data_IF_893115448397
#
_entry.id   IF_893115448397
#
_cell.length_a   1.000
_cell.length_b   1.000
_cell.length_c   1.000
_cell.angle_alpha   90.00
_cell.angle_beta   90.00
_cell.angle_gamma   90.00
#
_symmetry.space_group_name_H-M   'P 1'
#
loop_
_entity.id
_entity.type
_entity.pdbx_description
1 polymer ?
#
# COMPACT_ATOMS: atom_id res chain seq x y z
N UNK A 1 42.64 -7.38 16.22
CA UNK A 1 41.92 -6.65 15.64
C UNK A 1 40.28 -6.87 16.21
N UNK A 2 40.12 -7.81 16.51
CA UNK A 2 38.96 -8.86 16.84
C UNK A 2 38.11 -7.91 18.52
N UNK A 3 39.49 -8.62 19.51
CA UNK A 3 38.82 -7.75 20.57
C UNK A 3 39.20 -6.32 20.71
N UNK A 4 39.38 -5.71 20.02
CA UNK A 4 39.13 -4.34 20.08
C UNK A 4 37.88 -4.08 19.64
N UNK A 5 37.50 -4.64 18.58
CA UNK A 5 36.36 -4.42 17.98
C UNK A 5 34.83 -4.78 19.12
N UNK A 6 35.38 -5.57 19.54
CA UNK A 6 34.57 -6.14 20.65
C UNK A 6 34.51 -5.54 21.82
N UNK A 7 35.69 -4.91 22.59
CA UNK A 7 35.30 -4.01 23.88
C UNK A 7 35.04 -2.34 22.93
N UNK A 8 35.43 -2.09 21.78
CA UNK A 8 34.28 -0.60 21.35
C UNK A 8 32.51 -1.15 21.35
N UNK A 9 32.29 -2.83 20.58
CA UNK A 9 30.76 -2.97 20.90
C UNK A 9 30.01 -2.99 22.45
N UNK A 10 30.99 -3.58 23.17
CA UNK A 10 30.28 -3.71 24.44
C UNK A 10 30.32 -1.91 25.23
N UNK A 11 31.38 -1.28 25.24
CA UNK A 11 31.02 0.40 25.67
C UNK A 11 30.17 0.90 24.80
N UNK A 12 29.53 0.62 23.47
CA UNK A 12 28.63 1.46 22.88
C UNK A 12 27.21 0.53 23.61
N UNK A 13 27.28 -0.75 23.62
CA UNK A 13 25.83 -0.98 23.84
C UNK A 13 25.70 -0.98 25.65
N UNK A 14 26.94 -0.86 26.61
CA UNK A 14 26.94 -0.19 27.79
C UNK A 14 26.08 0.95 28.17
N UNK A 15 27.04 2.01 26.98
CA UNK A 15 26.22 3.50 27.27
C UNK A 15 24.78 3.25 26.65
N UNK A 16 24.14 2.65 25.75
CA UNK A 16 23.15 2.80 25.33
C UNK A 16 22.18 2.44 26.00
N UNK A 17 22.37 1.10 26.81
CA UNK A 17 21.51 0.85 27.72
C UNK A 17 21.84 1.38 29.14
N UNK A 18 22.35 2.18 29.56
CA UNK A 18 22.63 3.36 30.63
C UNK A 18 21.45 4.46 30.06
N UNK A 19 21.71 4.58 28.80
CA UNK A 19 20.92 6.23 28.54
C UNK A 19 19.29 5.62 28.28
N UNK A 20 19.43 4.27 27.71
CA UNK A 20 17.85 4.22 27.76
C UNK A 20 16.95 3.36 29.46
N UNK A 21 17.90 3.02 29.76
CA UNK A 21 17.33 3.19 31.44
C UNK A 21 17.67 4.35 32.25
N UNK A 22 17.90 4.95 31.73
CA UNK A 22 17.84 6.38 32.16
C UNK A 22 16.40 7.30 32.06
N UNK A 23 16.12 7.13 30.33
CA UNK A 23 15.37 7.47 29.96
C UNK A 23 14.03 7.25 30.29
N UNK A 24 14.01 5.53 30.89
CA UNK A 24 12.34 4.94 31.05
C UNK A 24 12.59 5.08 32.40
N UNK A 25 13.58 5.64 32.90
CA UNK A 25 13.15 5.90 34.22
C UNK A 25 12.61 7.62 34.59
N UNK A 26 13.50 8.25 34.08
CA UNK A 26 12.76 9.82 34.01
C UNK A 26 11.46 10.15 33.54
N UNK A 27 10.85 8.65 32.09
CA UNK A 27 9.50 8.98 31.50
C UNK A 27 8.70 8.60 33.23
N UNK A 28 9.28 7.26 33.79
CA UNK A 28 8.33 7.18 35.01
C UNK A 28 7.85 7.96 36.28
N UNK A 29 9.12 8.81 36.15
CA UNK A 29 9.20 9.87 37.39
C UNK A 29 8.18 11.33 36.46
N UNK A 30 8.16 11.21 35.61
CA UNK A 30 7.10 12.48 34.98
C UNK A 30 5.73 11.81 34.84
N UNK A 31 5.62 10.52 34.57
CA UNK A 31 4.10 10.22 35.11
C UNK A 31 3.62 9.96 36.56
N UNK A 32 4.52 9.71 37.20
CA UNK A 32 4.22 9.85 38.98
C UNK A 32 4.14 11.43 39.15
N UNK A 33 4.75 12.34 38.37
CA UNK A 33 4.93 13.60 38.99
C UNK A 33 3.37 14.46 38.44
N UNK A 34 2.73 13.81 37.25
CA UNK A 34 1.61 14.50 36.35
C UNK A 34 0.70 14.03 37.48
N UNK A 35 -0.04 15.19 37.79
CA UNK A 35 -1.87 15.62 38.58
C UNK A 35 -2.68 14.29 37.43
N UNK A 36 -3.68 14.01 38.02
CA UNK A 36 -4.89 13.14 37.35
C UNK A 36 -5.22 13.72 36.42
N UNK A 37 -5.92 15.26 36.51
CA UNK A 37 -6.23 15.85 35.57
C UNK A 37 -5.23 16.43 34.35
N UNK A 38 -4.11 16.25 34.57
CA UNK A 38 -2.95 16.47 33.11
C UNK A 38 -2.23 14.98 32.65
N UNK A 39 -2.68 13.58 33.31
CA UNK A 39 -2.80 12.40 32.92
C UNK A 39 -3.52 12.00 31.87
N UNK A 40 -4.52 13.28 31.18
CA UNK A 40 -5.28 12.84 30.07
C UNK A 40 -4.36 14.14 29.07
N UNK A 41 -3.56 14.99 29.35
CA UNK A 41 -2.66 15.13 28.47
C UNK A 41 -1.00 14.70 28.51
N UNK A 42 -1.18 13.37 27.48
CA UNK A 42 -0.46 12.70 27.41
C UNK A 42 0.22 13.24 25.62
N UNK A 43 1.54 13.60 26.05
CA UNK A 43 2.56 14.63 25.17
C UNK A 43 1.81 14.00 23.66
N UNK A 44 1.65 15.10 22.86
CA UNK A 44 0.66 14.81 21.52
C UNK A 44 1.12 14.31 20.94
N UNK A 45 0.09 12.61 21.08
CA UNK A 45 0.72 11.85 20.29
C UNK A 45 0.25 12.07 19.17
N UNK A 46 0.95 12.29 17.97
CA UNK A 46 0.51 12.32 16.55
C UNK A 46 -0.24 11.40 16.44
N UNK A 47 -1.68 11.88 15.97
CA UNK A 47 -2.67 10.78 15.49
C UNK A 47 -1.65 10.20 14.39
N UNK A 48 -1.87 8.26 14.72
CA UNK A 48 -1.37 7.68 13.45
C UNK A 48 -2.37 7.74 12.28
N UNK A 49 -2.39 8.14 11.07
CA UNK A 49 -2.97 7.39 10.68
C UNK A 49 -2.82 6.31 9.96
N UNK A 50 -3.49 5.34 9.75
CA UNK A 50 -3.92 4.11 9.54
C UNK A 50 -3.90 4.07 7.55
N UNK A 51 -3.52 3.73 6.90
CA UNK A 51 -3.68 3.91 5.50
C UNK A 51 -4.78 2.90 4.94
N UNK A 52 -5.97 3.17 4.36
CA UNK A 52 -7.22 2.99 3.86
C UNK A 52 -6.64 2.82 2.23
N UNK A 53 -7.39 1.32 1.82
CA UNK A 53 -7.46 1.06 0.39
C UNK A 53 -8.08 2.37 -0.35
N UNK A 54 -7.72 3.23 -1.43
CA UNK A 54 -8.48 3.99 -2.36
C UNK A 54 -8.77 3.21 -3.71
N UNK A 55 -9.91 2.19 -3.73
CA UNK A 55 -10.56 1.66 -4.77
C UNK A 55 -10.90 2.34 -6.07
N UNK A 56 -11.20 3.28 -5.64
CA UNK A 56 -12.13 4.17 -6.61
C UNK A 56 -10.83 4.86 -7.56
N UNK A 57 -10.11 4.97 -6.98
CA UNK A 57 -8.68 5.70 -7.23
C UNK A 57 -7.98 4.44 -8.11
N UNK A 58 -7.77 3.34 -7.44
CA UNK A 58 -7.25 2.18 -7.91
C UNK A 58 -8.13 2.01 -9.37
N UNK A 59 -9.54 1.95 -9.77
CA UNK A 59 -9.59 1.60 -10.98
C UNK A 59 -9.42 2.78 -11.93
N UNK A 60 -9.99 3.99 -11.51
CA UNK A 60 -10.19 5.09 -12.53
C UNK A 60 -8.90 5.91 -12.72
N UNK A 61 -8.11 5.89 -11.87
CA UNK A 61 -6.58 6.59 -12.27
C UNK A 61 -5.93 6.11 -13.47
N UNK A 62 -6.32 4.37 -13.39
CA UNK A 62 -5.73 3.74 -15.01
C UNK A 62 -6.05 4.52 -15.73
N UNK A 63 -6.82 4.83 -15.81
CA UNK A 63 -7.50 5.60 -17.33
C UNK A 63 -6.31 6.37 -17.97
N UNK A 64 -5.70 6.23 -19.30
CA UNK A 64 -4.92 7.56 -19.55
C UNK A 64 -5.26 8.64 -19.32
N UNK A 65 -4.11 9.31 -18.92
CA UNK A 65 -4.59 10.99 -18.76
C UNK A 65 -4.34 11.84 -19.87
N UNK A 66 -5.48 12.60 -20.03
CA UNK A 66 -5.50 13.52 -21.00
C UNK A 66 -4.83 15.11 -21.34
N UNK A 67 -3.77 15.04 -20.02
CA UNK A 67 -3.58 16.04 -19.90
C UNK A 67 -2.12 16.56 -20.81
N UNK A 68 -2.18 15.39 -21.69
CA UNK A 68 -0.91 15.70 -23.26
C UNK A 68 -2.18 16.25 -24.11
N UNK A 69 -3.37 16.09 -24.10
CA UNK A 69 -4.11 16.16 -25.21
C UNK A 69 -3.93 17.76 -26.28
N UNK A 70 -4.33 18.58 -24.95
CA UNK A 70 -4.35 20.32 -25.46
C UNK A 70 -2.95 20.87 -26.16
N UNK A 71 -1.03 19.98 -25.37
CA UNK A 71 -0.26 20.51 -26.34
C UNK A 71 0.05 19.55 -27.67
N UNK A 72 -0.53 18.46 -27.57
CA UNK A 72 -0.87 17.72 -28.94
C UNK A 72 -1.32 18.38 -29.79
N UNK A 73 -2.92 18.20 -29.81
CA UNK A 73 -3.55 19.57 -30.73
C UNK A 73 -2.32 20.87 -31.02
N UNK A 74 -1.87 21.78 -30.38
CA UNK A 74 -1.03 22.95 -31.21
C UNK A 74 0.11 22.52 -31.43
N UNK A 75 0.83 21.09 -31.48
CA UNK A 75 1.78 20.15 -32.63
C UNK A 75 1.76 20.07 -33.76
N UNK A 76 2.47 20.99 -34.38
CA UNK A 76 2.79 21.69 -36.29
C UNK A 76 2.44 19.71 -36.54
N UNK A 77 2.44 18.71 -36.08
CA UNK A 77 2.15 17.02 -36.64
C UNK A 77 0.96 17.28 -36.56
N UNK A 78 0.22 17.16 -35.30
CA UNK A 78 -1.05 17.28 -35.39
C UNK A 78 -2.33 17.66 -36.11
N UNK A 79 -1.46 19.31 -36.60
CA UNK A 79 -1.82 19.99 -37.68
C UNK A 79 -1.97 19.37 -38.69
N UNK A 80 -0.98 18.61 -39.31
CA UNK A 80 -0.67 18.19 -40.77
C UNK A 80 -1.68 17.14 -40.51
N UNK A 81 -1.87 16.31 -39.46
CA UNK A 81 -2.92 14.75 -39.62
C UNK A 81 -4.36 15.56 -39.42
N UNK A 82 -4.62 17.12 -39.14
CA UNK A 82 -6.04 16.73 -39.28
C UNK A 82 -6.57 16.96 -40.37
N UNK A 83 -8.44 16.35 -40.05
CA UNK A 83 -8.96 15.45 -41.16
C UNK A 83 -8.67 14.99 -42.58
N UNK A 84 -7.12 13.87 -42.24
CA UNK A 84 -6.35 13.42 -43.34
C UNK A 84 -6.80 12.00 -42.65
N UNK A 85 -7.94 11.76 -41.88
CA UNK A 85 -8.77 10.36 -41.00
C UNK A 85 -9.95 10.28 -41.23
N UNK A 86 -10.59 9.35 -42.18
CA UNK A 86 -12.18 9.09 -41.48
C UNK A 86 -12.27 8.51 -40.05
N UNK A 87 -12.58 9.22 -38.69
CA UNK A 87 -12.48 8.72 -38.35
C UNK A 87 -13.77 7.27 -37.49
N UNK A 88 -14.53 7.14 -38.46
CA UNK A 88 -15.23 6.07 -38.62
C UNK A 88 -15.05 4.33 -39.33
N UNK A 89 -13.60 4.60 -40.01
CA UNK A 89 -12.74 3.41 -40.61
C UNK A 89 -12.03 3.48 -39.54
N UNK A 90 -11.29 4.13 -38.24
CA UNK A 90 -10.52 3.73 -37.50
C UNK A 90 -10.61 3.35 -36.05
N UNK A 91 -10.65 1.95 -36.23
CA UNK A 91 -10.25 1.09 -34.91
C UNK A 91 -9.73 0.98 -33.87
N UNK A 92 -9.75 1.45 -32.71
CA UNK A 92 -9.36 1.65 -31.39
C UNK A 92 -10.00 0.57 -30.56
N UNK A 93 -8.68 0.69 -29.28
CA UNK A 93 -9.10 0.17 -28.37
C UNK A 93 -9.72 0.82 -27.50
N UNK A 94 -10.93 0.30 -26.84
CA UNK A 94 -11.12 1.43 -25.96
C UNK A 94 -11.49 0.57 -24.03
N UNK A 95 -10.67 -0.45 -24.05
CA UNK A 95 -11.22 -1.18 -22.87
C UNK A 95 -10.66 -2.58 -22.95
N UNK A 96 -9.96 -3.65 -22.10
CA UNK A 96 -9.16 -4.42 -22.37
C UNK A 96 -9.46 -5.51 -20.51
N UNK A 97 -9.07 -6.47 -20.68
CA UNK A 97 -9.11 -6.93 -19.55
C UNK A 97 -8.94 -9.02 -19.49
N UNK A 98 -9.01 -9.30 -18.26
CA UNK A 98 -8.03 -10.42 -18.43
C UNK A 98 -8.74 -11.51 -17.39
N UNK A 99 -8.61 -12.72 -17.92
CA UNK A 99 -8.57 -13.70 -16.35
C UNK A 99 -7.41 -14.53 -16.53
N UNK A 100 -6.45 -14.10 -15.80
CA UNK A 100 -5.07 -15.14 -15.35
C UNK A 100 -4.31 -15.57 -14.42
N UNK A 101 -3.40 -16.41 -14.41
CA UNK A 101 -3.14 -16.82 -13.30
C UNK A 101 -2.51 -15.88 -11.59
N UNK A 102 -2.79 -14.71 -12.55
CA UNK A 102 -2.24 -13.08 -11.49
C UNK A 102 -3.59 -12.73 -11.00
N UNK A 103 -4.87 -13.33 -11.11
CA UNK A 103 -6.28 -12.36 -11.10
C UNK A 103 -6.38 -11.77 -12.37
N UNK A 104 -6.54 -10.39 -12.44
CA UNK A 104 -7.01 -9.40 -13.60
C UNK A 104 -5.62 -8.66 -14.24
N UNK A 105 -6.05 -8.31 -15.15
CA UNK A 105 -5.36 -7.07 -15.97
C UNK A 105 -4.60 -5.78 -15.15
N UNK A 106 -4.74 -5.61 -14.08
CA UNK A 106 -4.51 -4.56 -12.78
C UNK A 106 -3.28 -5.58 -11.69
N UNK A 107 -3.97 -6.60 -11.38
CA UNK A 107 -2.97 -7.24 -10.22
C UNK A 107 -2.07 -7.70 -10.91
N UNK A 108 -2.14 -8.15 -12.51
CA UNK A 108 -1.30 -8.77 -13.27
C UNK A 108 -0.05 -7.91 -13.60
N UNK A 109 -0.79 -6.89 -13.68
CA UNK A 109 0.41 -5.43 -14.33
C UNK A 109 1.34 -5.34 -13.17
N UNK A 110 1.06 -4.79 -12.02
CA UNK A 110 1.59 -4.78 -10.59
C UNK A 110 2.85 -5.49 -10.43
N UNK A 111 2.24 -7.31 -10.61
CA UNK A 111 3.21 -8.25 -10.33
C UNK A 111 4.31 -8.28 -11.74
N UNK A 112 3.69 -7.73 -12.64
CA UNK A 112 4.55 -7.82 -14.28
C UNK A 112 5.82 -6.90 -13.93
N UNK A 113 4.84 -5.29 -13.55
CA UNK A 113 5.81 -4.18 -13.33
C UNK A 113 6.98 -3.77 -12.02
N UNK A 114 6.27 -4.54 -10.86
CA UNK A 114 6.99 -4.45 -9.65
C UNK A 114 7.21 -5.09 -9.07
N UNK A 115 6.82 -6.49 -9.45
CA UNK A 115 6.52 -7.62 -8.33
C UNK A 115 6.31 -8.10 -7.39
N UNK A 116 5.54 -6.74 -6.49
CA UNK A 116 4.78 -7.02 -5.98
C UNK A 116 3.53 -6.43 -5.76
N UNK A 117 2.36 -6.84 -4.53
CA UNK A 117 1.13 -6.01 -4.86
C UNK A 117 1.12 -4.95 -4.15
N UNK A 118 0.39 -3.85 -4.60
CA UNK A 118 -0.30 -2.43 -3.80
C UNK A 118 -0.74 -3.13 -2.43
N UNK A 119 -2.02 -2.66 -2.12
CA UNK A 119 -2.58 -2.40 -0.61
C UNK A 119 -3.85 -2.90 -1.57
N UNK A 120 -4.11 -2.28 -2.47
CA UNK A 120 -5.32 -2.29 -3.28
C UNK A 120 -5.37 -3.10 -4.10
N UNK A 121 -4.19 -3.63 -4.81
CA UNK A 121 -4.38 -5.21 -5.61
C UNK A 121 -4.48 -6.25 -5.02
N UNK A 122 -3.36 -6.24 -3.69
CA UNK A 122 -3.62 -7.25 -2.60
C UNK A 122 -5.05 -7.76 -1.84
N UNK A 123 -5.77 -6.56 -2.42
CA UNK A 123 -7.25 -6.86 -1.49
C UNK A 123 -8.58 -7.00 -2.49
N UNK A 124 -7.83 -6.55 -4.12
CA UNK A 124 -8.72 -7.09 -5.02
C UNK A 124 -8.37 -8.12 -5.06
N UNK A 125 -7.04 -8.78 -5.58
CA UNK A 125 -7.04 -10.27 -5.12
C UNK A 125 -7.37 -11.48 -4.28
N UNK A 126 -7.65 -10.81 -3.16
CA UNK A 126 -7.85 -11.57 -1.91
C UNK A 126 -9.22 -11.33 -2.30
N UNK A 127 -10.22 -10.52 -2.75
CA UNK A 127 -11.74 -11.02 -2.57
C UNK A 127 -11.94 -11.74 -4.08
N UNK A 128 -11.03 -11.39 -5.07
CA UNK A 128 -11.41 -12.51 -6.24
C UNK A 128 -11.15 -14.13 -6.07
N UNK A 129 -10.22 -14.48 -5.15
CA UNK A 129 -9.80 -15.50 -4.70
C UNK A 129 -10.67 -15.75 -3.61
N UNK A 130 -11.48 -15.25 -3.20
CA UNK A 130 -12.19 -15.32 -2.04
C UNK A 130 -11.81 -15.74 -0.76
N UNK A 131 -10.91 -14.99 -0.42
CA UNK A 131 -9.97 -15.11 1.04
C UNK A 131 -11.05 -13.68 1.87
N UNK A 132 -11.42 -12.86 1.53
CA UNK A 132 -12.15 -12.07 1.78
C UNK A 132 -13.47 -12.00 0.86
N UNK A 133 -14.37 -11.58 2.18
CA UNK A 133 -15.27 -10.96 1.35
C UNK A 133 -15.99 -9.47 1.99
N UNK A 134 -16.91 -8.49 1.29
CA UNK A 134 -17.57 -7.34 1.59
C UNK A 134 -19.15 -7.64 2.08
N UNK A 135 -18.65 -7.42 3.95
CA UNK A 135 -19.93 -7.41 4.26
C UNK A 135 -20.28 -6.55 5.25
N UNK A 136 -21.64 -5.82 5.34
CA UNK A 136 -21.99 -4.49 6.09
C UNK A 136 -21.03 -3.77 5.93
N UNK A 137 -20.54 -2.68 5.05
CA UNK A 137 -19.28 -1.88 4.86
C UNK A 137 -17.90 -2.38 5.03
N UNK A 138 -17.65 -3.43 5.55
CA UNK A 138 -16.43 -3.60 5.77
C UNK A 138 -15.90 -5.38 5.43
N UNK A 139 -14.54 -5.26 5.04
CA UNK A 139 -14.15 -7.02 4.57
C UNK A 139 -14.08 -7.63 5.88
N UNK A 140 -14.06 -9.02 5.47
CA UNK A 140 -14.56 -9.98 6.54
C UNK A 140 -13.51 -11.23 6.13
N UNK A 141 -12.83 -11.58 6.68
CA UNK A 141 -12.53 -13.29 6.42
C UNK A 141 -13.76 -14.21 5.89
N UNK A 142 -13.46 -14.74 4.83
CA UNK A 142 -14.40 -15.75 4.58
C UNK A 142 -14.70 -16.95 5.04
N UNK A 143 -13.29 -17.39 6.16
CA UNK A 143 -13.43 -18.48 6.86
C UNK A 143 -14.08 -18.05 8.28
N UNK A 144 -13.45 -17.44 8.90
CA UNK A 144 -13.59 -16.94 10.42
C UNK A 144 -14.58 -16.50 10.56
N UNK A 145 -15.19 -15.43 9.25
CA UNK A 145 -15.87 -14.27 9.93
C UNK A 145 -15.35 -12.89 10.69
N UNK A 146 -13.87 -12.75 10.64
CA UNK A 146 -13.63 -11.78 11.42
C UNK A 146 -13.76 -10.36 10.63
N UNK A 147 -13.77 -9.30 11.06
CA UNK A 147 -13.33 -8.30 10.43
C UNK A 147 -12.41 -8.06 10.06
N UNK A 148 -11.39 -7.55 9.06
CA UNK A 148 -10.35 -7.61 8.05
C UNK A 148 -10.42 -6.05 8.37
N UNK A 149 -9.26 -4.91 8.61
CA UNK A 149 -9.04 -3.62 8.09
C UNK A 149 -8.10 -3.96 6.85
N UNK A 150 -8.44 -2.71 6.18
CA UNK A 150 -7.51 -2.85 5.03
C UNK A 150 -6.05 -2.99 4.68
N UNK A 151 -5.50 -2.25 5.88
CA UNK A 151 -4.08 -2.27 6.06
C UNK A 151 -3.25 -3.81 6.75
N UNK A 152 -4.42 -4.64 7.09
CA UNK A 152 -3.87 -5.58 7.70
C UNK A 152 -3.96 -7.51 6.50
N UNK A 153 -5.04 -6.64 5.02
CA UNK A 153 -5.40 -7.58 4.37
C UNK A 153 -3.90 -7.87 3.89
N UNK A 154 -3.18 -7.21 3.39
CA UNK A 154 -1.39 -7.40 3.15
C UNK A 154 -0.99 -8.50 3.54
N UNK A 155 -0.33 -8.09 5.21
CA UNK A 155 0.24 -8.67 5.65
C UNK A 155 -0.56 -10.24 6.32
N UNK A 156 -2.03 -10.37 6.16
CA UNK A 156 -2.96 -11.77 6.45
C UNK A 156 -2.98 -12.44 5.23
N UNK A 157 -2.69 -11.89 4.18
CA UNK A 157 -3.19 -12.94 2.80
C UNK A 157 -2.10 -12.77 1.62
N UNK A 158 -1.09 -11.89 1.69
CA UNK A 158 0.15 -11.68 0.23
C UNK A 158 0.83 -13.16 0.21
N UNK A 159 1.12 -13.70 1.05
CA UNK A 159 1.81 -14.81 1.28
C UNK A 159 1.29 -15.91 0.68
N UNK A 160 -0.11 -16.59 1.08
CA UNK A 160 -0.80 -17.44 0.88
C UNK A 160 -1.54 -17.21 -0.58
N UNK A 161 -1.71 -15.57 -0.91
CA UNK A 161 -1.78 -15.56 -2.31
C UNK A 161 -0.40 -15.82 -3.12
N UNK A 162 0.64 -15.26 -3.22
CA UNK A 162 1.81 -15.53 -3.97
C UNK A 162 2.28 -16.97 -3.84
N UNK A 163 1.94 -18.11 -2.60
CA UNK A 163 1.38 -19.81 -2.52
C UNK A 163 0.73 -20.56 -4.00
N UNK A 164 -0.12 -19.28 -3.80
CA UNK A 164 -1.66 -20.24 -4.91
C UNK A 164 -2.06 -18.80 -5.72
N UNK A 165 -1.14 -18.06 -6.76
CA UNK A 165 -1.05 -17.36 -8.01
C UNK A 165 0.54 -17.76 -8.60
N UNK A 166 0.22 -16.91 -9.64
CA UNK A 166 1.21 -17.47 -10.85
C UNK A 166 1.56 -18.69 -11.52
N UNK A 167 2.62 -19.31 -11.71
CA UNK A 167 3.53 -20.49 -12.31
C UNK A 167 3.43 -21.45 -10.88
N UNK A 168 2.61 -22.21 -11.02
CA UNK A 168 2.93 -23.51 -9.79
C UNK A 168 1.72 -24.63 -10.17
#
# INVERSE_FOLDING_TARGET
LKDQVDAIRADIMKKSKLQASIHAALESDKKMLALPSKQQLAAPSSKKFVPRANMSSYYCNSFPKLSGVAGLSASTKQAMLHGMLDLRKVVVVTGFGEVSPWGNSRTRWEMESYGEFSLEGCIELAWLTGRIVFDKGNWVDAKTKEIVPDHQVKPRYEEDILKHSGIR
#
